data_IF_842594867457
#
_entry.id   IF_842594867457
#
_cell.length_a   1.000
_cell.length_b   1.000
_cell.length_c   1.000
_cell.angle_alpha   90.00
_cell.angle_beta   90.00
_cell.angle_gamma   90.00
#
_symmetry.space_group_name_H-M   'P 1'
#
loop_
_entity.id
_entity.type
_entity.pdbx_description
1 polymer ?
#
# COMPACT_ATOMS: atom_id res chain seq x y z
N UNK A 1 -19.11 24.52 7.61
CA UNK A 1 -19.76 23.28 7.46
C UNK A 1 -19.57 22.22 6.60
N UNK A 2 -20.37 22.78 5.38
CA UNK A 2 -19.96 22.47 3.55
C UNK A 2 -18.49 22.28 3.56
N UNK A 3 -17.88 23.02 3.76
CA UNK A 3 -15.86 23.18 3.46
C UNK A 3 -15.56 21.70 4.46
N UNK A 4 -16.14 21.92 5.24
CA UNK A 4 -15.47 20.64 6.63
C UNK A 4 -15.52 19.36 5.66
N UNK A 5 -16.98 18.68 5.75
CA UNK A 5 -17.51 17.50 5.16
C UNK A 5 -16.53 17.34 3.78
N UNK A 6 -16.42 18.69 2.75
CA UNK A 6 -16.04 17.61 1.62
C UNK A 6 -14.24 17.96 1.76
N UNK A 7 -13.55 18.23 2.05
CA UNK A 7 -12.14 17.59 3.01
C UNK A 7 -12.04 16.39 3.39
N UNK A 8 -13.60 15.80 4.37
CA UNK A 8 -13.24 14.73 4.79
C UNK A 8 -13.53 13.56 4.05
N UNK A 9 -14.47 14.19 2.59
CA UNK A 9 -14.55 12.98 1.77
C UNK A 9 -13.59 12.64 0.96
N UNK A 10 -12.74 13.87 0.55
CA UNK A 10 -11.03 13.97 -0.28
C UNK A 10 -10.31 12.90 0.59
N UNK A 11 -10.65 13.11 2.03
CA UNK A 11 -9.18 12.32 2.75
C UNK A 11 -9.67 10.27 2.59
N UNK A 12 -11.00 10.93 2.37
CA UNK A 12 -11.69 9.20 2.30
C UNK A 12 -11.29 9.09 0.94
N UNK A 13 -11.41 9.38 0.02
CA UNK A 13 -11.24 9.19 -1.28
C UNK A 13 -9.76 8.61 -1.37
N UNK A 14 -8.76 9.67 -0.78
CA UNK A 14 -7.34 9.73 -0.81
C UNK A 14 -6.71 8.20 0.00
N UNK A 15 -7.45 7.93 1.00
CA UNK A 15 -7.42 6.67 1.94
C UNK A 15 -7.76 5.16 1.20
N UNK A 16 -9.03 5.56 0.26
CA UNK A 16 -9.16 4.30 -0.02
C UNK A 16 -8.48 3.76 -1.95
N UNK A 17 -7.76 5.07 -1.99
CA UNK A 17 -6.70 5.20 -3.26
C UNK A 17 -5.53 4.31 -2.90
N UNK A 18 -5.14 5.01 -1.91
CA UNK A 18 -4.09 4.35 -1.15
C UNK A 18 -4.33 2.63 -0.80
N UNK A 19 -5.04 2.53 -0.43
CA UNK A 19 -5.52 0.60 0.15
C UNK A 19 -5.76 0.10 -1.59
N UNK A 20 -6.61 0.49 -2.50
CA UNK A 20 -5.93 0.12 -3.92
C UNK A 20 -5.12 -0.20 -4.69
N UNK A 21 -4.53 0.93 -4.11
CA UNK A 21 -2.55 0.59 -5.03
C UNK A 21 -2.08 -0.51 -4.46
N UNK A 22 -2.03 -0.32 -2.93
CA UNK A 22 -1.18 -1.65 -2.03
C UNK A 22 -1.95 -2.97 -2.57
N UNK A 23 -2.89 -2.83 -2.76
CA UNK A 23 -3.58 -4.02 -3.45
C UNK A 23 -3.19 -4.40 -4.43
N UNK A 24 -3.25 -3.97 -5.77
CA UNK A 24 -2.92 -3.76 -6.93
C UNK A 24 -1.16 -4.19 -6.83
N UNK A 25 -0.24 -3.46 -6.24
CA UNK A 25 1.02 -3.68 -6.32
C UNK A 25 1.66 -5.58 -5.46
N UNK A 26 0.61 -5.94 -4.38
CA UNK A 26 0.47 -7.30 -3.76
C UNK A 26 0.23 -8.12 -5.36
N UNK A 27 -1.03 -8.22 -5.91
CA UNK A 27 -1.38 -9.10 -6.87
C UNK A 27 0.07 -8.92 -7.92
N UNK A 28 -0.01 -7.94 -8.17
CA UNK A 28 1.02 -8.09 -9.01
C UNK A 28 2.77 -9.03 -8.64
N UNK A 29 2.97 -8.42 -7.37
CA UNK A 29 3.92 -9.31 -6.79
C UNK A 29 3.56 -10.78 -6.84
N UNK A 30 2.73 -10.94 -6.35
CA UNK A 30 2.09 -12.35 -6.05
C UNK A 30 2.44 -13.22 -8.02
N UNK A 31 2.00 -12.69 -8.81
CA UNK A 31 1.56 -13.17 -9.94
C UNK A 31 2.99 -12.95 -10.21
N UNK A 32 3.95 -12.42 -9.87
CA UNK A 32 6.00 -12.33 -10.59
C UNK A 32 6.26 -13.30 -9.74
N UNK A 33 5.93 -13.57 -8.31
CA UNK A 33 6.09 -14.47 -7.37
C UNK A 33 6.20 -16.23 -8.17
N UNK A 34 4.88 -16.59 -8.84
CA UNK A 34 4.52 -17.67 -9.44
C UNK A 34 5.01 -17.97 -10.53
N UNK A 35 5.20 -16.48 -11.18
CA UNK A 35 6.40 -16.89 -12.62
C UNK A 35 8.04 -17.56 -12.59
N UNK A 36 8.30 -17.13 -11.52
CA UNK A 36 9.86 -17.13 -11.29
C UNK A 36 10.76 -17.08 -9.77
N UNK A 37 10.21 -18.15 -8.70
CA UNK A 37 10.54 -18.47 -7.36
C UNK A 37 12.07 -17.59 -7.02
N UNK A 38 12.97 -18.12 -7.99
CA UNK A 38 14.52 -17.98 -7.81
C UNK A 38 14.66 -16.30 -7.50
N UNK A 39 13.24 -15.52 -8.34
CA UNK A 39 13.61 -13.86 -8.20
C UNK A 39 12.82 -13.14 -6.79
N UNK A 40 12.34 -13.82 -6.55
CA UNK A 40 11.59 -13.01 -5.37
C UNK A 40 12.18 -12.38 -4.51
N UNK A 41 13.38 -12.18 -4.01
CA UNK A 41 13.69 -11.18 -3.11
C UNK A 41 13.65 -10.18 -3.59
N UNK A 42 14.33 -10.30 -5.09
CA UNK A 42 14.96 -9.33 -5.78
C UNK A 42 13.68 -8.04 -6.22
N UNK A 43 12.36 -9.23 -6.77
CA UNK A 43 11.04 -8.63 -7.00
C UNK A 43 10.32 -7.72 -5.69
N UNK A 44 10.53 -7.97 -4.27
CA UNK A 44 9.81 -7.94 -3.36
C UNK A 44 10.46 -6.58 -2.78
N UNK A 45 11.64 -6.63 -3.07
CA UNK A 45 12.89 -5.77 -2.85
C UNK A 45 12.20 -4.09 -3.66
N UNK A 46 12.07 -4.45 -5.30
CA UNK A 46 11.61 -3.93 -5.95
C UNK A 46 10.62 -3.19 -5.36
N UNK A 47 9.45 -4.30 -5.29
CA UNK A 47 7.80 -3.72 -5.08
C UNK A 47 7.84 -2.82 -3.90
N UNK A 48 8.51 -3.43 -2.88
CA UNK A 48 8.50 -2.40 -1.62
C UNK A 48 9.18 -1.02 -1.79
N UNK A 49 10.17 -0.85 -2.73
CA UNK A 49 10.53 0.67 -2.94
C UNK A 49 9.72 1.29 -4.16
N UNK A 50 8.71 0.60 -4.61
CA UNK A 50 7.92 1.53 -5.47
C UNK A 50 6.87 1.87 -4.35
N UNK A 51 6.35 1.02 -3.32
CA UNK A 51 5.05 1.28 -2.68
C UNK A 51 5.28 2.60 -1.94
N UNK A 52 6.85 2.56 -1.16
CA UNK A 52 7.62 3.80 -0.26
C UNK A 52 7.36 5.14 -1.42
N UNK A 53 7.71 5.28 -2.14
CA UNK A 53 8.04 6.28 -2.97
C UNK A 53 6.61 6.83 -3.68
N UNK A 54 5.99 6.15 -4.28
CA UNK A 54 4.30 6.97 -4.73
C UNK A 54 3.58 6.81 -3.39
N UNK A 55 3.27 5.80 -2.66
CA UNK A 55 2.41 6.53 -1.12
C UNK A 55 3.53 7.55 -0.87
N UNK A 56 4.72 7.62 -0.46
CA UNK A 56 4.57 8.91 0.28
C UNK A 56 5.10 10.38 -0.44
N UNK A 57 4.98 10.09 -2.26
CA UNK A 57 4.88 11.05 -2.86
C UNK A 57 3.02 11.64 -2.92
N UNK A 58 2.41 10.52 -2.96
CA UNK A 58 0.49 10.83 -2.58
C UNK A 58 0.35 11.55 -1.40
N UNK A 59 1.12 10.78 -0.40
CA UNK A 59 0.57 11.84 0.68
C UNK A 59 1.58 12.93 0.86
N UNK A 60 2.27 13.74 0.38
CA UNK A 60 2.98 14.56 -0.15
C UNK A 60 1.98 15.75 -0.89
N UNK A 61 1.74 15.41 -1.58
CA UNK A 61 0.47 15.74 -2.59
C UNK A 61 -0.53 16.21 -1.51
N UNK A 62 -1.34 15.27 -1.31
CA UNK A 62 -2.26 15.88 -0.24
C UNK A 62 -2.48 16.58 0.79
N UNK A 63 -0.85 16.46 1.58
CA UNK A 63 -0.73 17.19 2.77
C UNK A 63 -0.60 19.11 1.84
N UNK A 64 -0.04 19.10 0.80
CA UNK A 64 0.27 20.02 0.23
C UNK A 64 -1.14 21.33 0.22
N UNK A 65 -2.35 20.28 -0.49
CA UNK A 65 -3.66 20.52 -0.93
C UNK A 65 -4.37 21.01 1.01
N UNK A 66 -4.49 20.58 1.53
CA UNK A 66 -4.96 19.79 2.60
C UNK A 66 -4.17 19.86 4.13
N UNK A 67 -3.52 21.46 4.39
CA UNK A 67 -2.45 21.42 5.59
C UNK A 67 -3.17 21.36 6.94
N UNK A 68 -5.04 21.66 7.27
CA UNK A 68 -5.19 21.17 7.88
C UNK A 68 -5.64 19.41 8.61
N UNK A 69 -5.14 18.94 7.59
CA UNK A 69 -5.61 17.58 7.49
C UNK A 69 -4.09 16.59 7.56
N UNK A 70 -2.99 17.45 7.21
CA UNK A 70 -1.66 16.60 7.17
C UNK A 70 -0.89 15.56 8.57
N UNK A 71 -1.65 15.85 9.63
CA UNK A 71 -0.92 14.89 10.71
C UNK A 71 -1.81 13.68 10.62
N UNK A 72 -3.06 13.90 10.09
CA UNK A 72 -4.17 12.82 10.32
C UNK A 72 -3.60 12.08 8.60
N UNK A 73 -3.33 12.57 7.42
CA UNK A 73 -3.08 11.68 6.75
C UNK A 73 -1.80 11.29 6.57
N UNK A 74 -0.35 11.57 7.11
CA UNK A 74 0.66 10.71 7.33
C UNK A 74 0.29 9.77 8.66
N UNK A 75 -0.45 9.88 9.30
CA UNK A 75 -0.56 8.83 10.62
C UNK A 75 -1.27 7.24 9.39
N UNK A 76 -2.57 7.83 8.76
CA UNK A 76 -3.85 6.88 8.19
C UNK A 76 -2.65 6.14 6.88
N UNK A 77 -1.94 6.92 6.50
CA UNK A 77 -0.86 6.42 5.26
C UNK A 77 0.11 5.05 5.90
N UNK A 78 0.73 5.59 7.02
CA UNK A 78 1.49 4.76 7.85
C UNK A 78 0.97 3.42 8.41
N UNK A 79 -0.50 3.89 9.10
CA UNK A 79 -1.37 2.58 9.50
C UNK A 79 -1.71 1.50 8.11
N UNK A 80 -2.05 2.56 7.07
CA UNK A 80 -2.36 1.82 5.71
C UNK A 80 -1.29 0.90 5.12
N UNK A 81 -0.23 1.46 4.87
CA UNK A 81 1.29 0.37 4.27
C UNK A 81 1.56 -0.65 5.54
N UNK A 82 1.41 -0.58 6.66
CA UNK A 82 1.61 -1.43 7.83
C UNK A 82 0.49 -2.36 7.79
N UNK A 83 -0.43 -2.18 7.32
CA UNK A 83 -1.30 -3.82 7.74
C UNK A 83 -1.17 -4.24 6.26
N UNK A 84 -1.20 -3.42 5.30
CA UNK A 84 -1.46 -3.99 3.67
C UNK A 84 0.13 -4.76 3.97
N UNK A 85 1.22 -4.09 4.31
CA UNK A 85 2.45 -5.44 4.13
C UNK A 85 2.04 -6.15 5.05
N UNK A 86 1.72 -5.96 6.19
CA UNK A 86 1.80 -7.25 7.14
C UNK A 86 0.74 -8.52 6.41
N UNK A 87 -0.38 -8.27 5.53
CA UNK A 87 -1.18 -9.22 4.78
C UNK A 87 -1.00 -9.73 3.64
N UNK A 88 0.14 -8.59 2.97
CA UNK A 88 0.90 -9.55 1.91
C UNK A 88 1.69 -10.67 2.19
N UNK A 89 2.59 -10.11 3.50
CA UNK A 89 3.61 -11.48 3.80
C UNK A 89 2.56 -12.31 4.74
N UNK A 90 2.41 -12.45 5.20
CA UNK A 90 1.03 -13.70 5.53
C UNK A 90 0.40 -14.49 4.03
N UNK A 91 -0.04 -14.03 2.76
CA UNK A 91 -0.34 -14.45 1.89
C UNK A 91 0.15 -14.64 1.21
N UNK A 92 1.97 -14.86 1.33
CA UNK A 92 2.94 -15.08 0.63
C UNK A 92 3.47 -16.59 1.59
N UNK A 93 3.54 -16.08 2.44
CA UNK A 93 4.15 -17.35 3.39
C UNK A 93 3.23 -18.22 3.70
N UNK A 94 1.94 -17.96 3.38
CA UNK A 94 0.48 -19.10 3.37
C UNK A 94 1.03 -19.85 2.03
N UNK A 95 1.23 -19.31 0.73
CA UNK A 95 1.34 -19.74 -1.06
C UNK A 95 2.47 -20.83 -0.61
N UNK A 96 3.80 -20.35 0.33
CA UNK A 96 5.16 -20.73 0.10
C UNK A 96 4.96 -22.34 1.04
N UNK A 97 4.05 -22.47 2.14
CA UNK A 97 3.91 -23.14 2.94
C UNK A 97 3.09 -24.51 1.71
N UNK A 98 2.05 -24.18 1.17
CA UNK A 98 0.96 -24.84 0.64
C UNK A 98 2.25 -25.33 -1.35
N UNK A 99 2.92 -24.82 -1.09
CA UNK A 99 3.49 -25.62 -2.13
C UNK A 99 4.78 -26.14 -2.03
N UNK A 100 5.20 -26.19 -0.95
CA UNK A 100 6.00 -27.34 -0.25
C UNK A 100 5.18 -28.39 0.10
N UNK A 101 3.82 -28.45 0.47
CA UNK A 101 2.96 -29.92 0.66
C UNK A 101 2.40 -30.57 -0.89
N UNK A 102 2.91 -29.66 -1.72
CA UNK A 102 2.36 -30.20 -3.27
C UNK A 102 3.42 -31.03 -3.47
#
# INVERSE_FOLDING_TARGET
MVIFFSKMTHFFLFSSSLVLFFFICSKLFLSSYIKNHVKYLRFQVSYFCVKVIISSFSVFLFCNYYESLKKLAIITSLVIFIICHFIEGFIVQKKIVNNVKK
#
